data_IF_796310378433
#
_entry.id   IF_796310378433
#
_cell.length_a   1.000
_cell.length_b   1.000
_cell.length_c   1.000
_cell.angle_alpha   90.00
_cell.angle_beta   90.00
_cell.angle_gamma   90.00
#
_symmetry.space_group_name_H-M   'P 1'
#
loop_
_entity.id
_entity.type
_entity.pdbx_description
1 polymer ?
#
# COMPACT_ATOMS: atom_id res chain seq x y z
N UNK A 1 20.48 11.10 -4.00
CA UNK A 1 20.77 11.77 -2.85
C UNK A 1 20.29 11.79 -1.58
N UNK A 2 21.12 11.86 -0.95
CA UNK A 2 20.86 12.05 0.64
C UNK A 2 20.38 12.33 1.86
N UNK A 3 19.56 12.27 2.59
CA UNK A 3 18.99 12.55 3.46
C UNK A 3 18.87 14.58 4.05
N UNK A 4 20.51 14.66 4.08
CA UNK A 4 21.09 16.06 4.15
C UNK A 4 21.21 17.03 3.15
N UNK A 5 20.92 16.12 1.75
CA UNK A 5 20.92 17.36 0.24
C UNK A 5 19.53 17.45 0.37
N UNK A 6 18.55 16.24 0.57
CA UNK A 6 17.27 16.88 0.90
C UNK A 6 16.97 18.01 1.47
N UNK A 7 17.58 17.66 2.95
CA UNK A 7 16.90 18.72 3.85
C UNK A 7 17.23 19.92 3.49
N UNK A 8 18.73 20.33 3.14
CA UNK A 8 18.92 21.47 2.75
C UNK A 8 18.45 21.78 1.31
N UNK A 9 18.18 21.39 0.60
CA UNK A 9 17.18 21.48 -0.62
C UNK A 9 15.76 22.33 -0.31
N UNK A 10 15.30 21.63 0.33
CA UNK A 10 14.10 22.33 1.02
C UNK A 10 13.93 23.18 1.57
N UNK A 11 15.11 23.48 2.38
CA UNK A 11 15.79 24.78 3.18
C UNK A 11 16.08 26.35 2.10
N UNK A 12 16.82 25.62 1.43
CA UNK A 12 17.14 26.60 0.39
C UNK A 12 15.89 27.27 -0.39
N UNK A 13 15.35 26.36 -0.74
CA UNK A 13 13.64 26.84 -1.40
C UNK A 13 12.85 27.73 -0.39
N UNK A 14 12.91 27.52 0.63
CA UNK A 14 12.30 28.22 1.63
C UNK A 14 12.42 29.39 2.60
N UNK A 15 13.98 29.35 1.94
CA UNK A 15 14.72 30.62 2.88
C UNK A 15 13.97 32.54 2.53
N UNK A 16 13.38 32.34 1.71
CA UNK A 16 13.06 33.14 1.27
C UNK A 16 11.45 34.20 2.13
N UNK A 17 11.23 32.68 2.26
CA UNK A 17 9.55 32.34 3.20
C UNK A 17 9.72 32.49 4.40
N UNK A 18 10.61 31.97 4.98
CA UNK A 18 10.58 31.45 6.54
C UNK A 18 11.87 32.41 7.28
N UNK A 19 10.85 32.82 8.90
CA UNK A 19 11.98 33.27 9.37
C UNK A 19 13.24 32.18 9.87
N UNK A 20 14.35 32.52 10.67
CA UNK A 20 15.41 31.58 11.04
C UNK A 20 14.55 30.43 12.05
N UNK A 21 13.86 30.88 12.82
CA UNK A 21 13.04 29.75 13.65
C UNK A 21 12.32 28.62 12.79
N UNK A 22 11.62 29.55 12.14
CA UNK A 22 10.79 28.68 11.03
C UNK A 22 11.66 27.50 9.84
N UNK A 23 12.57 28.22 9.67
CA UNK A 23 13.70 27.20 9.45
C UNK A 23 13.84 26.29 10.08
N UNK A 24 14.48 26.02 11.67
CA UNK A 24 14.75 25.75 12.46
C UNK A 24 13.87 24.24 12.80
N UNK A 25 12.58 24.96 12.86
CA UNK A 25 11.29 24.22 12.91
C UNK A 25 11.51 23.05 11.54
N UNK A 26 11.76 23.68 10.34
CA UNK A 26 11.13 22.95 9.28
C UNK A 26 12.44 21.57 9.17
N UNK A 27 13.76 22.34 9.25
CA UNK A 27 14.81 20.74 9.72
C UNK A 27 14.53 20.36 10.55
N UNK A 28 14.21 20.26 11.79
CA UNK A 28 13.75 19.16 12.84
C UNK A 28 12.68 18.45 12.16
N UNK A 29 11.25 19.15 12.00
CA UNK A 29 10.45 18.39 11.23
C UNK A 29 10.71 17.34 10.03
N UNK A 30 11.61 18.04 9.20
CA UNK A 30 12.03 16.95 8.02
C UNK A 30 12.89 15.86 8.09
N UNK A 31 13.92 16.29 9.44
CA UNK A 31 14.41 15.36 10.15
C UNK A 31 14.14 13.92 10.74
N UNK A 32 12.93 14.36 11.65
CA UNK A 32 12.06 13.46 12.03
C UNK A 32 11.43 12.53 11.27
N UNK A 33 10.66 13.41 10.28
CA UNK A 33 9.79 12.31 9.38
C UNK A 33 11.00 11.73 8.49
N UNK A 34 11.87 12.13 7.96
CA UNK A 34 12.79 10.65 7.57
C UNK A 34 13.77 10.06 8.37
N UNK A 35 13.03 9.93 9.84
CA UNK A 35 14.49 8.58 10.78
C UNK A 35 14.10 7.71 10.51
N UNK A 36 13.34 7.13 9.75
CA UNK A 36 12.96 5.80 8.90
C UNK A 36 12.60 5.59 7.94
N UNK A 37 13.42 6.87 6.81
CA UNK A 37 13.36 6.21 5.96
C UNK A 37 14.99 6.51 4.88
N UNK A 38 14.79 5.29 4.35
CA UNK A 38 15.93 5.24 3.37
C UNK A 38 15.74 6.25 2.15
N UNK A 39 16.97 7.17 1.82
CA UNK A 39 17.13 7.54 0.53
C UNK A 39 17.74 6.63 -0.13
N UNK A 40 17.79 6.26 -1.60
CA UNK A 40 18.40 5.88 -2.44
C UNK A 40 18.55 7.17 -3.91
N UNK A 41 19.72 6.65 -5.03
CA UNK A 41 19.48 6.87 -6.36
C UNK A 41 17.94 7.46 -6.98
N UNK A 42 17.75 8.11 -7.50
CA UNK A 42 16.25 8.48 -7.83
C UNK A 42 15.99 7.11 -8.77
N UNK A 43 16.92 6.88 -9.13
CA UNK A 43 16.71 5.80 -10.70
C UNK A 43 16.48 4.48 -9.92
N UNK A 44 17.00 4.28 -9.12
CA UNK A 44 17.11 2.68 -8.26
C UNK A 44 15.84 2.53 -7.28
N UNK A 45 14.79 3.82 -7.22
CA UNK A 45 13.60 3.04 -6.87
C UNK A 45 12.36 4.30 -7.04
N UNK A 46 11.84 2.98 -8.00
CA UNK A 46 10.41 3.19 -8.15
C UNK A 46 9.61 3.25 -6.95
N UNK A 47 9.06 4.41 -6.18
CA UNK A 47 8.23 4.50 -4.96
C UNK A 47 7.45 3.21 -5.30
N UNK A 48 6.85 2.62 -6.02
CA UNK A 48 6.22 1.77 -6.22
C UNK A 48 6.72 0.58 -5.51
N UNK A 49 7.74 0.67 -5.32
CA UNK A 49 8.57 -1.19 -4.85
C UNK A 49 7.80 -1.22 -3.04
N UNK A 50 7.77 0.20 -2.61
CA UNK A 50 7.72 0.08 -1.47
C UNK A 50 6.34 0.13 -0.81
N UNK A 51 5.33 0.64 -2.13
CA UNK A 51 4.04 0.55 -1.35
C UNK A 51 3.81 -1.18 -2.61
N UNK A 52 4.43 -2.35 -3.19
CA UNK A 52 3.70 -3.11 -3.86
C UNK A 52 2.78 -3.61 -2.96
N UNK A 53 2.09 -5.02 -3.64
CA UNK A 53 1.16 -5.59 -3.26
C UNK A 53 1.91 -6.63 -2.09
N UNK A 54 3.05 -7.11 -2.28
CA UNK A 54 3.57 -7.45 -1.05
C UNK A 54 3.53 -7.24 0.23
N UNK A 55 3.75 -5.68 0.60
CA UNK A 55 4.11 -4.59 1.36
C UNK A 55 2.90 -4.83 1.94
N UNK A 56 1.64 -4.06 1.02
CA UNK A 56 0.08 -4.15 1.49
C UNK A 56 -0.18 -5.29 1.77
N UNK A 57 0.02 -6.68 1.71
CA UNK A 57 -0.31 -7.84 2.20
C UNK A 57 0.38 -7.80 3.41
N UNK A 58 1.86 -7.91 3.67
CA UNK A 58 2.01 -7.84 5.36
C UNK A 58 1.92 -7.29 6.01
N UNK A 59 1.04 -5.66 5.65
CA UNK A 59 0.53 -4.57 6.77
C UNK A 59 -0.84 -5.26 7.05
N UNK A 60 -1.58 -5.44 6.09
CA UNK A 60 -2.90 -5.83 6.23
C UNK A 60 -2.80 -7.43 7.13
N UNK A 61 -1.82 -8.54 7.25
CA UNK A 61 -1.52 -9.69 8.18
C UNK A 61 -1.85 -9.03 9.65
N UNK A 62 -0.42 -8.01 9.39
CA UNK A 62 -0.31 -7.47 10.85
C UNK A 62 -1.63 -6.85 11.49
N UNK A 63 -2.08 -6.31 11.02
CA UNK A 63 -3.28 -5.53 11.51
C UNK A 63 -4.71 -6.48 11.83
N UNK A 64 -4.71 -7.31 11.09
CA UNK A 64 -5.66 -8.59 11.33
C UNK A 64 -5.63 -9.59 12.50
N UNK A 65 -3.88 -9.27 12.59
CA UNK A 65 -3.39 -10.48 13.66
C UNK A 65 -3.93 -9.50 14.86
N UNK A 66 -3.76 -7.94 15.07
CA UNK A 66 -3.87 -7.13 15.95
C UNK A 66 -5.14 -7.12 16.32
N UNK A 67 -6.22 -7.55 15.42
CA UNK A 67 -7.22 -7.21 15.94
C UNK A 67 -8.18 -8.46 16.17
N UNK A 68 -7.43 -9.58 16.54
CA UNK A 68 -7.64 -10.94 16.90
C UNK A 68 -8.40 -11.79 15.94
N UNK A 69 -8.17 -11.52 14.94
CA UNK A 69 -8.84 -12.78 14.03
C UNK A 69 -7.76 -13.68 14.38
N UNK A 70 -8.40 -14.91 13.63
CA UNK A 70 -8.03 -16.77 13.51
C UNK A 70 -6.69 -16.65 12.58
N UNK A 71 -5.85 -17.32 12.85
CA UNK A 71 -5.14 -17.35 11.97
C UNK A 71 -5.63 -17.92 10.91
N UNK A 72 -6.59 -19.15 10.61
CA UNK A 72 -7.33 -19.89 9.54
C UNK A 72 -7.74 -18.42 8.80
N UNK A 73 -8.39 -17.88 9.46
CA UNK A 73 -9.24 -17.03 8.75
C UNK A 73 -8.47 -15.70 8.41
N UNK A 74 -7.40 -15.53 8.75
CA UNK A 74 -6.35 -14.63 7.85
C UNK A 74 -5.83 -15.12 6.49
N UNK A 75 -5.17 -16.60 7.10
CA UNK A 75 -4.94 -17.41 5.81
C UNK A 75 -5.87 -17.15 4.58
N UNK A 76 -7.00 -17.65 4.79
CA UNK A 76 -8.29 -17.85 4.02
C UNK A 76 -8.25 -16.19 2.95
N UNK A 77 -7.82 -15.06 4.06
CA UNK A 77 -8.03 -13.59 3.63
C UNK A 77 -6.94 -13.84 2.14
N UNK A 78 -5.87 -13.58 2.89
CA UNK A 78 -4.35 -13.90 1.91
C UNK A 78 -4.65 -14.49 0.49
N UNK A 79 -4.75 -15.72 0.99
CA UNK A 79 -4.94 -16.27 0.16
C UNK A 79 -5.86 -15.91 -1.34
N UNK A 80 -6.93 -15.64 -0.51
CA UNK A 80 -7.95 -15.21 -2.32
C UNK A 80 -7.52 -14.07 -2.33
N UNK A 81 -6.75 -12.75 -1.89
CA UNK A 81 -6.57 -11.94 -2.16
C UNK A 81 -5.25 -11.79 -2.91
N UNK A 82 -4.14 -12.37 -2.75
CA UNK A 82 -3.07 -12.90 -3.38
C UNK A 82 -3.49 -13.70 -4.44
N UNK A 83 -4.44 -14.51 -5.07
CA UNK A 83 -4.48 -14.93 -5.75
C UNK A 83 -5.04 -13.86 -7.30
N UNK A 84 -6.10 -13.61 -6.84
CA UNK A 84 -6.20 -12.38 -7.19
C UNK A 84 -5.23 -10.97 -7.64
N UNK A 85 -4.39 -10.90 -7.24
CA UNK A 85 -3.27 -9.94 -7.35
C UNK A 85 -2.35 -10.50 -8.64
N UNK A 86 -2.36 -11.57 -8.34
CA UNK A 86 -1.52 -12.47 -8.91
C UNK A 86 -1.88 -12.71 -10.40
N UNK A 87 -3.02 -13.34 -10.44
CA UNK A 87 -4.06 -13.63 -11.71
C UNK A 87 -4.21 -12.27 -12.99
N UNK A 88 -4.43 -11.21 -11.97
CA UNK A 88 -5.33 -10.08 -12.86
C UNK A 88 -3.50 -9.03 -13.35
N UNK A 89 -2.02 -9.58 -12.17
CA UNK A 89 -1.22 -8.34 -12.83
C UNK A 89 -1.23 -6.97 -12.31
N UNK A 90 -2.54 -6.95 -11.22
CA UNK A 90 -3.18 -5.34 -10.97
C UNK A 90 -1.89 -5.29 -9.49
N UNK A 91 -1.89 -3.85 -9.96
CA UNK A 91 -1.39 -3.71 -8.24
C UNK A 91 -2.38 -2.82 -7.75
N UNK A 92 -2.46 -2.54 -6.29
CA UNK A 92 -3.55 -2.66 -5.17
C UNK A 92 -3.74 -0.83 -5.31
N UNK A 93 -2.80 -0.23 -6.10
CA UNK A 93 -2.77 1.42 -6.59
C UNK A 93 -3.56 1.62 -7.28
N UNK A 94 -3.97 0.46 -8.54
CA UNK A 94 -4.42 1.13 -9.89
C UNK A 94 -5.76 0.49 -10.15
N UNK A 95 -6.05 -0.46 -9.21
CA UNK A 95 -7.06 -1.34 -8.86
C UNK A 95 -8.28 -0.67 -8.46
N UNK A 96 -9.65 -1.04 -9.14
CA UNK A 96 -10.42 -0.78 -9.22
C UNK A 96 -11.61 -1.24 -8.91
N UNK A 97 -12.72 -1.31 -8.68
CA UNK A 97 -14.02 -2.12 -8.05
C UNK A 97 -14.44 -2.81 -9.49
N UNK A 98 -14.42 -2.17 -10.28
CA UNK A 98 -14.67 -2.57 -11.93
C UNK A 98 -13.74 -3.81 -11.63
N UNK A 99 -12.22 -3.34 -11.73
CA UNK A 99 -11.40 -4.76 -11.87
C UNK A 99 -11.82 -5.90 -11.31
N UNK A 100 -12.58 -5.88 -9.58
CA UNK A 100 -12.69 -6.92 -9.01
C UNK A 100 -13.94 -7.03 -9.85
N UNK A 101 -15.07 -6.81 -9.85
CA UNK A 101 -15.78 -7.75 -10.64
C UNK A 101 -15.67 -8.45 -12.29
N UNK A 102 -14.76 -7.54 -12.73
CA UNK A 102 -14.11 -8.34 -14.03
C UNK A 102 -14.17 -9.68 -13.66
N UNK A 103 -13.10 -9.44 -12.26
CA UNK A 103 -12.10 -10.89 -12.11
C UNK A 103 -13.34 -11.81 -11.92
N UNK A 104 -14.57 -11.76 -11.41
CA UNK A 104 -14.95 -12.51 -10.57
C UNK A 104 -15.92 -12.93 -11.64
N UNK A 105 -16.30 -11.85 -12.34
CA UNK A 105 -17.25 -12.52 -13.41
C UNK A 105 -16.19 -13.85 -14.36
N UNK A 106 -15.27 -13.11 -14.66
CA UNK A 106 -14.24 -14.02 -15.23
C UNK A 106 -13.89 -15.67 -14.69
N UNK A 107 -13.87 -15.81 -13.36
CA UNK A 107 -13.98 -16.92 -12.69
C UNK A 107 -15.33 -17.57 -12.80
N UNK A 108 -16.33 -17.07 -12.52
CA UNK A 108 -17.65 -17.67 -12.96
C UNK A 108 -18.02 -18.32 -14.36
N UNK A 109 -17.70 -17.66 -15.15
CA UNK A 109 -17.31 -17.71 -16.59
C UNK A 109 -16.14 -18.80 -17.03
N UNK A 110 -15.16 -18.80 -16.35
CA UNK A 110 -14.04 -19.51 -16.93
C UNK A 110 -14.13 -20.83 -16.22
N UNK A 111 -13.63 -20.50 -14.90
CA UNK A 111 -13.76 -21.88 -13.39
C UNK A 111 -14.35 -22.27 -12.90
N UNK A 112 -15.39 -21.81 -13.62
CA UNK A 112 -17.01 -22.66 -12.79
C UNK A 112 -17.05 -22.56 -11.28
N UNK A 113 -16.46 -21.34 -10.43
CA UNK A 113 -16.58 -21.36 -9.38
C UNK A 113 -18.32 -21.24 -8.66
N UNK A 114 -18.47 -21.80 -7.68
CA UNK A 114 -20.29 -21.23 -7.38
C UNK A 114 -20.11 -19.86 -7.12
N UNK A 115 -21.44 -19.77 -7.12
CA UNK A 115 -21.84 -18.41 -6.65
C UNK A 115 -21.31 -17.88 -4.92
N UNK A 116 -21.77 -18.76 -4.48
CA UNK A 116 -21.34 -18.64 -2.73
C UNK A 116 -19.80 -18.14 -2.87
N UNK A 117 -19.14 -18.68 -3.43
CA UNK A 117 -17.26 -18.62 -3.47
C UNK A 117 -17.03 -17.28 -4.04
N UNK A 118 -17.78 -16.85 -5.29
CA UNK A 118 -17.93 -15.50 -6.12
C UNK A 118 -18.34 -14.14 -4.80
N UNK A 119 -18.94 -14.50 -3.80
CA UNK A 119 -19.58 -13.59 -2.90
C UNK A 119 -18.49 -13.22 -2.04
N UNK A 120 -18.13 -14.94 -2.14
CA UNK A 120 -16.90 -14.95 -0.66
C UNK A 120 -15.49 -13.69 -1.20
N UNK A 121 -15.03 -14.01 -2.44
CA UNK A 121 -14.00 -13.41 -2.98
C UNK A 121 -14.21 -11.63 -2.93
N UNK A 122 -15.57 -11.31 -3.74
CA UNK A 122 -15.79 -10.10 -3.49
C UNK A 122 -16.01 -9.54 -1.83
N UNK A 123 -16.52 -10.16 -0.99
CA UNK A 123 -16.31 -10.13 0.35
C UNK A 123 -15.21 -9.69 0.59
N UNK A 124 -13.93 -9.82 0.51
CA UNK A 124 -12.75 -10.14 0.73
C UNK A 124 -12.33 -9.07 0.33
N UNK A 125 -12.16 -9.21 -0.95
CA UNK A 125 -11.89 -8.32 -1.84
C UNK A 125 -11.93 -6.49 -1.42
N UNK A 126 -13.66 -6.37 -1.06
CA UNK A 126 -14.08 -5.11 -0.38
C UNK A 126 -13.41 -4.80 1.19
N UNK A 127 -13.32 -5.86 1.74
CA UNK A 127 -12.87 -5.41 3.25
C UNK A 127 -11.15 -4.98 2.91
N UNK A 128 -10.69 -6.11 2.33
CA UNK A 128 -9.62 -5.12 1.89
C UNK A 128 -8.99 -3.92 1.12
N UNK A 129 -9.72 -3.51 0.16
CA UNK A 129 -9.84 -2.20 -0.23
C UNK A 129 -10.10 -0.95 0.97
N UNK A 130 -11.44 -1.04 1.75
CA UNK A 130 -11.63 -0.27 2.75
C UNK A 130 -10.86 -0.50 3.71
N UNK A 131 -10.01 -1.58 3.94
CA UNK A 131 -9.13 -1.09 5.39
C UNK A 131 -7.98 -0.51 4.04
N UNK A 132 -7.10 -0.43 3.07
CA UNK A 132 -6.31 0.17 2.17
C UNK A 132 -6.18 1.31 2.14
N UNK A 133 -7.94 2.01 1.98
CA UNK A 133 -7.82 3.19 1.47
C UNK A 133 -8.57 3.89 2.75
N UNK A 134 -7.94 3.85 3.77
CA UNK A 134 -8.47 4.72 5.04
C UNK A 134 -7.83 5.75 5.19
#
# INVERSE_FOLDING_TARGET
MTKAELINDVVYEMAGYLTPEGIDRLKTVITFKLVNISLTAAETLPSTEIFDNEYIMKRYIIDLTATGRKQSTIKLYITIIKKFFEETGLDYHTCTGQDVMDYIATRLHKDKISKAYASTIQKYMSSFFAWAYR
#
